data_IF_922795792986
#
_entry.id   IF_922795792986
#
_cell.length_a   1.000
_cell.length_b   1.000
_cell.length_c   1.000
_cell.angle_alpha   90.00
_cell.angle_beta   90.00
_cell.angle_gamma   90.00
#
_symmetry.space_group_name_H-M   'P 1'
#
loop_
_entity.id
_entity.type
_entity.pdbx_description
1 polymer ?
#
# COMPACT_ATOMS: atom_id res chain seq x y z
N UNK A 1 19.58 -18.19 -40.03
CA UNK A 1 20.13 -17.03 -38.94
C UNK A 1 19.66 -17.46 -37.71
N UNK A 2 20.52 -18.34 -36.96
CA UNK A 2 20.19 -18.77 -35.12
C UNK A 2 19.76 -17.52 -34.79
N UNK A 3 18.95 -17.10 -33.99
CA UNK A 3 18.96 -15.97 -33.07
C UNK A 3 19.27 -16.52 -31.91
N UNK A 4 20.84 -16.81 -31.42
CA UNK A 4 21.41 -16.97 -30.12
C UNK A 4 20.28 -16.45 -29.19
N UNK A 5 19.17 -16.58 -28.62
CA UNK A 5 18.54 -15.86 -27.80
C UNK A 5 19.17 -16.07 -26.45
N UNK A 6 19.66 -15.58 -25.77
CA UNK A 6 20.33 -15.43 -24.11
C UNK A 6 18.78 -15.26 -23.53
N UNK A 7 19.20 -16.97 -22.86
CA UNK A 7 17.95 -17.20 -21.64
C UNK A 7 18.97 -15.90 -20.31
N UNK A 8 17.16 -14.91 -19.91
CA UNK A 8 17.55 -14.66 -18.60
C UNK A 8 16.26 -15.77 -17.22
N UNK A 9 16.47 -15.38 -16.18
CA UNK A 9 15.93 -16.39 -15.50
C UNK A 9 16.20 -15.45 -14.33
N UNK A 10 14.74 -15.52 -13.30
CA UNK A 10 14.66 -14.76 -12.52
C UNK A 10 14.11 -15.62 -11.22
N UNK A 11 15.17 -15.72 -10.48
CA UNK A 11 14.81 -16.74 -9.10
C UNK A 11 14.29 -16.04 -7.96
N UNK A 12 13.09 -16.14 -7.62
CA UNK A 12 12.52 -15.54 -6.13
C UNK A 12 12.34 -16.82 -5.24
N UNK A 13 13.38 -16.18 -4.10
CA UNK A 13 13.31 -17.14 -2.97
C UNK A 13 11.98 -16.79 -2.07
N UNK A 14 10.76 -16.82 -2.14
CA UNK A 14 10.02 -16.15 -1.26
C UNK A 14 10.04 -16.24 0.32
N UNK A 15 9.61 -15.04 0.71
CA UNK A 15 10.03 -15.21 2.23
C UNK A 15 11.41 -15.53 3.06
N UNK A 16 12.61 -15.44 1.81
CA UNK A 16 14.01 -15.56 2.08
C UNK A 16 14.86 -14.42 2.42
N UNK A 17 14.56 -13.85 4.18
CA UNK A 17 15.22 -12.78 4.57
C UNK A 17 16.54 -12.73 4.78
N UNK A 18 17.11 -11.40 4.98
CA UNK A 18 18.37 -11.17 5.93
C UNK A 18 18.07 -10.87 7.14
N UNK A 19 18.87 -11.34 8.07
CA UNK A 19 18.84 -11.04 9.58
C UNK A 19 20.42 -11.53 9.87
N UNK A 20 21.52 -10.45 10.67
CA UNK A 20 22.56 -10.57 11.19
C UNK A 20 22.76 -11.59 12.22
N UNK A 21 21.96 -11.16 13.08
CA UNK A 21 21.82 -12.18 14.26
C UNK A 21 21.79 -13.60 14.03
N UNK A 22 22.32 -14.33 14.62
CA UNK A 22 22.01 -15.72 14.45
C UNK A 22 21.08 -16.45 15.66
N UNK A 23 20.70 -16.16 16.61
CA UNK A 23 19.51 -16.57 17.40
C UNK A 23 18.31 -17.06 16.40
N UNK A 24 17.68 -17.67 16.15
CA UNK A 24 16.56 -18.94 15.73
C UNK A 24 16.83 -18.27 14.36
N UNK A 25 17.68 -18.10 13.59
CA UNK A 25 17.84 -18.30 11.91
C UNK A 25 17.81 -19.04 11.50
N UNK A 26 17.38 -19.49 11.02
CA UNK A 26 17.21 -21.18 10.31
C UNK A 26 18.47 -20.63 8.83
N UNK A 27 18.25 -19.54 8.11
CA UNK A 27 18.66 -19.37 6.56
C UNK A 27 19.95 -19.34 7.26
N UNK A 28 21.00 -18.50 8.80
CA UNK A 28 22.40 -18.58 8.82
C UNK A 28 22.87 -19.66 8.99
N UNK A 29 21.99 -20.63 9.98
CA UNK A 29 22.30 -21.80 10.43
C UNK A 29 22.56 -22.74 8.98
N UNK A 30 21.52 -22.34 8.06
CA UNK A 30 21.61 -23.44 6.88
C UNK A 30 23.29 -23.53 6.11
N UNK A 31 23.00 -24.51 5.59
CA UNK A 31 24.67 -25.13 4.51
C UNK A 31 24.22 -24.42 3.00
N UNK A 32 24.72 -23.11 2.71
CA UNK A 32 24.09 -22.74 1.39
C UNK A 32 25.67 -22.38 0.44
N UNK A 33 26.68 -23.27 1.13
CA UNK A 33 27.48 -22.64 -0.20
C UNK A 33 27.64 -22.09 -1.57
N UNK A 34 26.38 -22.25 -2.16
CA UNK A 34 26.42 -22.10 -3.85
C UNK A 34 26.14 -20.38 -3.80
N UNK A 35 24.73 -20.04 -2.58
CA UNK A 35 24.14 -19.06 -2.29
C UNK A 35 25.34 -18.11 -1.48
N UNK A 36 26.50 -18.09 -0.41
CA UNK A 36 27.55 -17.22 -0.15
C UNK A 36 28.32 -17.01 -1.16
N UNK A 37 28.48 -18.18 -1.86
CA UNK A 37 29.88 -18.04 -2.82
C UNK A 37 29.08 -17.02 -4.04
N UNK A 38 27.63 -16.63 -4.62
CA UNK A 38 26.95 -16.37 -5.41
C UNK A 38 26.80 -14.28 -4.56
N UNK A 39 26.74 -14.08 -3.62
CA UNK A 39 26.62 -13.38 -2.54
C UNK A 39 28.24 -12.66 -2.49
N UNK A 40 29.29 -13.50 -2.47
CA UNK A 40 30.57 -13.11 -1.94
C UNK A 40 31.51 -12.45 -3.32
N UNK A 41 30.79 -13.08 -4.67
CA UNK A 41 31.51 -12.95 -6.15
C UNK A 41 30.82 -12.28 -6.94
N UNK A 42 29.37 -12.04 -6.58
CA UNK A 42 28.77 -11.39 -7.82
C UNK A 42 27.94 -9.44 -7.26
N UNK A 43 27.43 -9.02 -8.39
CA UNK A 43 26.78 -7.75 -7.82
C UNK A 43 25.65 -8.23 -6.65
N UNK A 44 25.63 -7.80 -5.59
CA UNK A 44 24.51 -7.58 -4.61
C UNK A 44 23.72 -6.40 -3.93
N UNK A 45 22.21 -6.59 -3.46
CA UNK A 45 22.13 -5.66 -2.66
C UNK A 45 21.12 -6.18 -1.87
N UNK A 46 20.65 -5.25 -0.53
CA UNK A 46 19.47 -5.47 0.03
C UNK A 46 18.08 -4.42 -0.32
N UNK A 47 17.04 -4.91 -0.34
CA UNK A 47 15.88 -4.35 -0.69
C UNK A 47 14.83 -4.55 0.29
N UNK A 48 14.41 -3.28 0.98
CA UNK A 48 13.58 -3.15 2.17
C UNK A 48 12.07 -4.24 1.38
N UNK A 49 11.33 -5.10 2.04
CA UNK A 49 10.01 -5.64 1.94
C UNK A 49 8.89 -5.66 2.99
N UNK A 50 9.20 -4.03 3.62
CA UNK A 50 8.08 -3.61 4.31
C UNK A 50 7.60 -2.35 3.95
N UNK A 51 6.39 -1.79 4.76
CA UNK A 51 5.96 -0.52 5.05
C UNK A 51 5.82 -0.04 3.60
N UNK A 52 6.16 1.33 3.85
CA UNK A 52 6.08 2.30 2.24
C UNK A 52 6.99 2.03 0.86
N UNK A 53 7.81 1.38 1.04
CA UNK A 53 9.20 0.41 0.27
C UNK A 53 8.27 -0.33 -0.50
N UNK A 54 7.30 -0.75 -0.11
CA UNK A 54 6.58 -2.03 -0.92
C UNK A 54 4.82 -1.58 -0.97
N UNK A 55 4.70 -0.51 -0.84
CA UNK A 55 2.89 0.20 -1.02
C UNK A 55 2.30 0.08 0.43
N UNK A 56 2.61 -0.79 1.55
CA UNK A 56 1.58 -0.78 2.79
C UNK A 56 1.91 0.85 3.66
N UNK A 57 0.95 0.43 4.68
CA UNK A 57 0.96 1.23 5.90
C UNK A 57 2.49 1.15 6.42
N UNK A 58 3.07 2.41 7.42
CA UNK A 58 4.09 2.61 7.53
C UNK A 58 4.23 0.91 8.79
N UNK A 59 5.56 1.16 9.14
CA UNK A 59 5.40 -0.06 10.21
C UNK A 59 4.63 -1.75 10.10
N UNK A 60 4.29 -1.73 8.65
CA UNK A 60 3.22 -2.74 8.41
C UNK A 60 4.20 -4.17 7.64
N UNK A 61 4.48 -5.02 8.18
CA UNK A 61 5.47 -6.28 7.39
C UNK A 61 4.53 -6.34 6.17
N UNK A 62 5.49 -6.68 5.39
CA UNK A 62 5.21 -7.41 3.68
C UNK A 62 4.60 -8.73 3.92
N UNK A 63 4.06 -8.99 2.68
CA UNK A 63 3.50 -9.79 1.66
C UNK A 63 3.98 -10.50 0.51
N UNK A 64 3.74 -11.58 0.69
CA UNK A 64 4.50 -12.43 -1.18
C UNK A 64 3.46 -11.66 -2.18
N UNK A 65 2.20 -11.28 -1.72
CA UNK A 65 1.36 -10.64 -3.16
C UNK A 65 1.79 -8.97 -3.49
N UNK A 66 2.70 -8.59 -1.97
CA UNK A 66 2.74 -6.91 -2.77
C UNK A 66 3.85 -6.81 -2.98
N UNK A 67 4.66 -8.01 -2.52
CA UNK A 67 6.39 -8.05 -3.46
C UNK A 67 6.15 -8.44 -4.86
N UNK A 68 5.97 -9.38 -4.95
CA UNK A 68 5.32 -9.94 -6.45
C UNK A 68 4.99 -8.82 -6.88
N UNK A 69 4.32 -8.32 -6.66
CA UNK A 69 3.48 -7.23 -7.68
C UNK A 69 4.57 -6.15 -7.88
N UNK A 70 5.23 -5.46 -6.78
CA UNK A 70 6.26 -4.50 -6.89
C UNK A 70 7.46 -4.85 -7.71
N UNK A 71 7.89 -6.52 -7.84
CA UNK A 71 8.89 -7.11 -8.54
C UNK A 71 8.24 -6.87 -10.33
N UNK A 72 7.20 -7.09 -10.40
CA UNK A 72 6.41 -7.79 -12.09
C UNK A 72 6.08 -5.92 -12.70
N UNK A 73 6.18 -4.95 -11.21
CA UNK A 73 5.51 -3.47 -11.87
C UNK A 73 6.86 -2.73 -12.04
N UNK A 74 8.39 -3.14 -11.41
CA UNK A 74 9.22 -2.67 -11.58
C UNK A 74 9.32 -0.61 -11.02
N UNK A 75 8.33 -0.92 -9.79
CA UNK A 75 8.10 0.28 -9.02
C UNK A 75 7.42 0.12 -7.69
N UNK A 76 7.01 0.95 -7.13
CA UNK A 76 6.23 0.48 -5.63
C UNK A 76 4.93 0.78 -5.81
N UNK A 77 4.30 -0.01 -5.66
CA UNK A 77 2.87 -0.11 -6.22
C UNK A 77 1.99 0.32 -4.56
N UNK A 78 1.35 1.44 -4.44
CA UNK A 78 0.39 1.22 -3.31
C UNK A 78 -0.37 0.84 -3.31
N UNK A 79 -0.82 -0.23 -2.26
CA UNK A 79 -2.43 -0.73 -1.81
C UNK A 79 -2.98 0.38 -1.63
N UNK A 80 -4.82 0.20 -1.69
CA UNK A 80 -5.52 1.04 -2.02
C UNK A 80 -5.68 1.63 -0.57
N UNK A 81 -5.51 1.50 0.53
CA UNK A 81 -5.45 1.91 1.87
C UNK A 81 -4.42 3.20 2.13
N UNK A 82 -2.91 2.56 1.67
CA UNK A 82 -2.12 3.92 1.51
C UNK A 82 -2.12 4.82 0.68
N UNK A 83 -2.62 4.47 -0.71
CA UNK A 83 -2.86 5.47 -1.88
C UNK A 83 -4.14 6.22 -1.51
N UNK A 84 -5.27 6.09 -0.58
CA UNK A 84 -6.38 7.01 0.15
C UNK A 84 -5.28 8.22 1.27
N UNK A 85 -4.52 7.49 1.66
CA UNK A 85 -3.67 7.84 3.06
C UNK A 85 -3.02 8.89 2.45
N UNK A 86 -2.29 9.12 1.32
CA UNK A 86 -1.19 9.75 0.38
C UNK A 86 -2.08 10.35 0.02
N UNK A 87 -3.01 10.45 -0.55
CA UNK A 87 -3.85 11.32 -1.40
C UNK A 87 -4.54 12.30 -0.81
N UNK A 88 -4.77 12.09 0.59
CA UNK A 88 -5.40 12.89 1.55
C UNK A 88 -4.09 14.32 2.77
N UNK A 89 -2.51 13.49 1.91
CA UNK A 89 -1.29 14.15 2.72
C UNK A 89 -1.41 14.68 1.84
N UNK A 90 -1.37 14.59 0.73
CA UNK A 90 -0.97 15.53 -0.27
C UNK A 90 -2.36 16.71 -0.92
N UNK A 91 -2.70 16.25 -0.46
CA UNK A 91 -4.40 17.17 -0.95
C UNK A 91 -5.04 16.68 -2.30
N UNK A 92 -4.38 15.81 -2.80
CA UNK A 92 -4.94 15.31 -3.83
C UNK A 92 -6.31 15.13 -4.36
N UNK A 93 -6.94 13.81 -2.88
CA UNK A 93 -7.84 13.65 -2.49
C UNK A 93 -9.32 14.61 -2.11
N UNK A 94 -8.60 16.20 -2.06
CA UNK A 94 -10.09 16.59 -2.34
C UNK A 94 -10.30 17.71 -3.32
N UNK A 95 -9.31 17.36 -4.48
CA UNK A 95 -9.31 17.72 -5.94
C UNK A 95 -9.57 16.39 -6.36
N UNK A 96 -10.32 15.38 -6.45
CA UNK A 96 -10.74 14.31 -6.89
C UNK A 96 -12.04 14.93 -7.89
N UNK A 97 -12.32 14.49 -8.98
CA UNK A 97 -13.56 15.50 -9.45
C UNK A 97 -14.87 14.75 -9.29
N UNK A 98 -14.73 13.05 -8.95
CA UNK A 98 -15.54 12.48 -8.79
C UNK A 98 -16.52 12.72 -8.08
N UNK A 99 -15.47 12.91 -6.25
CA UNK A 99 -16.32 13.19 -5.05
C UNK A 99 -16.47 14.84 -5.41
N UNK A 100 -16.34 15.37 -6.08
CA UNK A 100 -16.34 17.08 -5.85
C UNK A 100 -17.87 17.18 -6.85
N UNK A 101 -18.27 16.13 -8.24
CA UNK A 101 -19.30 16.32 -9.04
C UNK A 101 -20.61 15.83 -7.66
N UNK A 102 -20.34 14.81 -7.17
CA UNK A 102 -21.04 13.86 -7.06
C UNK A 102 -21.61 14.84 -5.56
N UNK A 103 -20.73 15.72 -4.72
CA UNK A 103 -21.00 16.48 -3.72
C UNK A 103 -21.38 17.14 -3.84
N UNK A 104 -20.94 18.07 -5.13
CA UNK A 104 -22.24 19.56 -5.62
C UNK A 104 -23.40 19.09 -6.64
N UNK A 105 -23.75 17.92 -6.67
CA UNK A 105 -25.07 17.79 -7.50
C UNK A 105 -26.01 17.69 -5.90
N UNK A 106 -25.41 16.92 -5.10
CA UNK A 106 -26.33 16.82 -3.92
C UNK A 106 -26.62 18.00 -3.06
N UNK A 107 -25.58 18.91 -3.18
CA UNK A 107 -25.32 19.94 -2.29
C UNK A 107 -26.42 21.17 -3.22
N UNK A 108 -26.35 21.15 -4.37
CA UNK A 108 -27.45 21.86 -5.17
C UNK A 108 -28.82 21.51 -5.25
N UNK A 109 -28.84 20.26 -5.13
CA UNK A 109 -30.35 19.89 -4.92
C UNK A 109 -31.27 19.74 -3.44
N UNK A 110 -30.31 20.54 -2.92
CA UNK A 110 -30.19 20.89 -1.35
C UNK A 110 -31.06 19.09 -0.65
N UNK A 111 -29.71 17.87 -0.93
CA UNK A 111 -30.11 17.07 -0.89
C UNK A 111 -29.07 16.50 0.04
N UNK A 112 -29.53 15.50 1.16
CA UNK A 112 -28.46 15.12 2.24
C UNK A 112 -27.17 14.16 1.34
N UNK A 113 -26.02 14.64 2.46
CA UNK A 113 -24.85 13.40 1.92
C UNK A 113 -24.75 12.40 3.30
N UNK A 114 -25.08 11.27 2.64
CA UNK A 114 -24.61 9.57 3.74
C UNK A 114 -23.26 8.89 3.43
N UNK A 115 -22.93 9.02 4.71
CA UNK A 115 -21.48 8.27 4.67
C UNK A 115 -21.61 7.16 5.37
N UNK A 116 -20.90 6.52 4.96
CA UNK A 116 -21.23 5.09 6.04
C UNK A 116 -19.92 4.48 5.83
N UNK A 117 -19.23 3.85 6.98
CA UNK A 117 -17.87 2.70 6.91
C UNK A 117 -18.20 2.47 8.16
N UNK A 118 -16.98 1.33 8.15
CA UNK A 118 -16.36 1.16 9.82
C UNK A 118 -15.92 2.15 10.53
N UNK A 119 -16.17 2.89 10.91
CA UNK A 119 -15.24 3.92 12.08
C UNK A 119 -14.03 3.03 13.12
N UNK A 120 -13.26 2.87 12.37
CA UNK A 120 -11.97 1.97 13.04
C UNK A 120 -10.31 2.82 13.04
N UNK A 121 -10.21 3.06 14.05
CA UNK A 121 -8.06 3.21 13.53
C UNK A 121 -7.28 2.16 13.51
N UNK A 122 -7.92 1.10 12.97
CA UNK A 122 -6.96 -0.11 12.94
C UNK A 122 -6.36 -0.41 11.32
N UNK A 123 -7.32 0.42 10.50
CA UNK A 123 -7.05 0.50 9.03
C UNK A 123 -6.93 -1.07 8.34
N UNK A 124 -7.63 -1.94 9.04
CA UNK A 124 -7.59 -3.38 8.01
C UNK A 124 -8.90 -3.32 6.79
N UNK A 125 -10.10 -2.47 7.38
CA UNK A 125 -10.84 -2.69 6.00
C UNK A 125 -11.87 -1.18 6.03
N UNK A 126 -11.04 -0.38 6.65
CA UNK A 126 -11.78 1.33 6.92
C UNK A 126 -10.43 1.96 7.97
N UNK A 127 -10.40 3.12 7.99
CA UNK A 127 -10.03 4.06 8.69
C UNK A 127 -10.21 5.17 8.73
N UNK A 128 -10.66 5.75 10.12
CA UNK A 128 -11.25 6.66 10.70
C UNK A 128 -10.78 8.37 9.82
N UNK A 129 -9.71 8.34 9.43
CA UNK A 129 -9.59 10.27 9.29
C UNK A 129 -9.49 9.66 7.28
N UNK A 130 -9.59 8.83 6.97
CA UNK A 130 -10.70 8.65 5.60
C UNK A 130 -12.06 9.46 5.82
N UNK A 131 -12.77 8.62 6.53
CA UNK A 131 -13.95 9.20 6.70
C UNK A 131 -13.89 10.91 7.30
N UNK A 132 -12.89 11.19 7.99
CA UNK A 132 -12.94 12.29 8.39
C UNK A 132 -12.86 13.55 7.50
N UNK A 133 -11.73 12.76 6.30
CA UNK A 133 -11.27 13.60 5.14
C UNK A 133 -12.53 13.58 4.46
N UNK A 134 -13.43 12.97 4.01
CA UNK A 134 -14.62 13.03 3.32
C UNK A 134 -15.47 13.86 4.07
N UNK A 135 -15.76 14.20 5.29
CA UNK A 135 -16.81 14.99 5.75
C UNK A 135 -16.27 16.36 5.79
N UNK A 136 -14.48 16.11 5.93
CA UNK A 136 -13.86 17.91 6.16
C UNK A 136 -14.44 18.19 4.74
N UNK A 137 -14.16 17.62 3.80
CA UNK A 137 -14.72 17.86 2.05
C UNK A 137 -15.83 18.29 1.85
N UNK A 138 -16.90 17.54 2.18
CA UNK A 138 -18.39 17.72 2.22
C UNK A 138 -19.03 19.15 2.69
N UNK A 139 -18.09 19.69 4.06
CA UNK A 139 -18.69 20.49 4.83
C UNK A 139 -17.86 21.72 4.26
N UNK A 140 -16.70 21.80 4.24
CA UNK A 140 -15.92 22.64 3.49
C UNK A 140 -16.65 22.93 2.07
N UNK A 141 -17.02 22.29 0.97
CA UNK A 141 -18.34 22.82 0.20
C UNK A 141 -19.53 23.05 0.45
N UNK A 142 -20.11 23.25 1.24
CA UNK A 142 -21.35 23.50 2.33
C UNK A 142 -22.41 22.78 2.01
N UNK A 143 -22.03 21.60 2.13
CA UNK A 143 -22.95 20.13 2.55
C UNK A 143 -23.52 20.62 3.93
N UNK A 144 -24.95 21.09 3.76
CA UNK A 144 -25.94 21.17 5.03
C UNK A 144 -26.46 20.24 5.63
N UNK A 145 -26.77 19.17 5.37
CA UNK A 145 -27.56 17.88 5.67
C UNK A 145 -26.18 16.61 5.02
N UNK A 146 -25.62 16.50 6.28
CA UNK A 146 -24.70 15.24 6.35
C UNK A 146 -24.49 13.95 7.42
N UNK A 147 -24.73 13.00 7.12
CA UNK A 147 -24.93 11.90 7.93
C UNK A 147 -24.16 10.57 7.80
N UNK A 148 -23.15 10.97 8.97
CA UNK A 148 -22.37 9.67 9.36
C UNK A 148 -23.21 8.57 9.67
N UNK A 149 -23.00 7.30 8.81
CA UNK A 149 -23.51 6.07 9.37
C UNK A 149 -22.30 4.97 10.05
N UNK A 150 -21.87 5.21 11.00
CA UNK A 150 -21.23 5.12 11.61
C UNK A 150 -21.01 3.26 12.12
N UNK A 151 -20.43 2.24 11.41
CA UNK A 151 -20.28 0.89 11.92
C UNK A 151 -19.28 0.49 12.93
N UNK A 152 -19.48 0.47 14.52
CA UNK A 152 -18.72 0.54 15.51
C UNK A 152 -17.70 -0.85 15.43
N UNK A 153 -16.35 -0.72 15.68
CA UNK A 153 -15.85 -1.98 15.48
C UNK A 153 -15.37 -2.47 17.14
#
# INVERSE_FOLDING_TARGET
>A
MSHNKKTTALIILDGWGHREEQDNNAIAHANTPILDGLCGTHANTLISGSGLDVGLPPGQMGNSEVGHVNLGAGRVVYQDFTRVTKAIEDCDFFENPVLIENLDVAIQADKAVHVMGLLSAGGVHSHEEHIFAFLRMAAKRGAKKLYLHAFLD
#
